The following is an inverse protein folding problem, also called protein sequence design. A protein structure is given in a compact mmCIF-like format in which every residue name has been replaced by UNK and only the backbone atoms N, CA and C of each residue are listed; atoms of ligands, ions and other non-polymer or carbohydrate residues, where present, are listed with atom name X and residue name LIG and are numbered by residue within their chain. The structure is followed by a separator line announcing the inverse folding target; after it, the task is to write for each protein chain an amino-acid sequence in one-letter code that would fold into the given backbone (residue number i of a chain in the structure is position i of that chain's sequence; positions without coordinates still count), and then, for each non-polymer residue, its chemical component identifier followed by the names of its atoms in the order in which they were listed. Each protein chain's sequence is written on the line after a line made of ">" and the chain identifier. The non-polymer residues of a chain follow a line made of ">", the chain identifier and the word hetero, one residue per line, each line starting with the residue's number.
data_IF_581689981922
#
_entry.id   IF_581689981922
#
_cell.length_a   1.000
_cell.length_b   1.000
_cell.length_c   1.000
_cell.angle_alpha   90.00
_cell.angle_beta   90.00
_cell.angle_gamma   90.00
#
_symmetry.space_group_name_H-M   'P 1'
#
loop_
_entity.id
_entity.type
_entity.pdbx_description
1 polymer ?
#
# COMPACT_ATOMS: atom_id res chain seq x y z
N UNK A 1 -18.94 -75.07 49.51
CA UNK A 1 -19.21 -73.87 50.12
C UNK A 1 -19.07 -72.50 48.53
N UNK A 2 -20.68 -72.21 49.01
CA UNK A 2 -20.08 -70.94 47.66
C UNK A 2 -20.58 -71.49 46.14
N UNK A 3 -21.38 -71.52 45.22
CA UNK A 3 -22.24 -70.60 44.70
C UNK A 3 -21.41 -69.83 43.74
N UNK A 4 -21.80 -69.71 42.17
CA UNK A 4 -22.84 -69.08 41.54
C UNK A 4 -23.28 -69.78 40.23
N UNK A 5 -24.71 -69.66 40.08
CA UNK A 5 -25.36 -69.57 38.30
C UNK A 5 -24.87 -68.23 37.43
N UNK A 6 -24.22 -68.13 36.62
CA UNK A 6 -25.18 -67.36 35.41
C UNK A 6 -25.37 -68.01 34.26
N UNK A 7 -26.14 -67.75 33.77
CA UNK A 7 -26.88 -68.07 32.39
C UNK A 7 -26.32 -66.96 31.31
N UNK A 8 -25.73 -67.46 30.07
CA UNK A 8 -25.79 -65.88 29.79
C UNK A 8 -26.04 -66.72 27.70
N UNK A 9 -27.12 -65.99 27.20
CA UNK A 9 -27.83 -66.10 25.56
C UNK A 9 -26.69 -65.56 25.01
N UNK A 10 -26.61 -66.67 23.89
CA UNK A 10 -25.97 -66.15 22.69
C UNK A 10 -26.73 -65.85 21.82
N UNK A 11 -27.31 -64.29 21.28
CA UNK A 11 -27.57 -64.13 20.36
C UNK A 11 -27.07 -63.66 18.84
N UNK A 12 -27.65 -64.45 17.75
CA UNK A 12 -26.86 -64.14 16.65
C UNK A 12 -26.90 -62.96 16.34
N UNK A 13 -25.73 -62.22 15.39
CA UNK A 13 -25.94 -61.14 14.81
C UNK A 13 -25.33 -61.43 13.34
N UNK A 14 -25.71 -61.42 12.06
CA UNK A 14 -26.14 -61.20 10.80
C UNK A 14 -25.33 -59.89 10.24
N UNK A 15 -24.19 -59.90 9.81
CA UNK A 15 -23.00 -58.89 9.12
C UNK A 15 -23.74 -58.72 8.09
N UNK A 16 -24.75 -57.92 7.91
CA UNK A 16 -25.10 -57.39 6.29
C UNK A 16 -23.83 -56.18 5.44
N UNK A 17 -22.98 -56.91 4.89
CA UNK A 17 -22.05 -55.68 3.88
C UNK A 17 -23.22 -55.29 3.09
N UNK A 18 -22.69 -53.92 2.88
CA UNK A 18 -23.78 -53.69 1.65
C UNK A 18 -23.97 -51.93 1.73
N UNK A 19 -22.95 -51.16 0.63
CA UNK A 19 -23.60 -49.75 -0.08
C UNK A 19 -23.07 -48.37 0.52
N UNK A 20 -21.44 -48.38 1.46
CA UNK A 20 -21.14 -47.22 1.53
C UNK A 20 -20.11 -46.99 0.09
N UNK A 21 -20.17 -47.46 -1.09
CA UNK A 21 -19.32 -47.20 -1.88
C UNK A 21 -19.55 -46.12 -3.10
N UNK A 22 -21.12 -46.29 -3.17
CA UNK A 22 -22.32 -45.40 -4.28
C UNK A 22 -22.23 -44.03 -3.72
N UNK A 23 -22.21 -43.53 -2.76
CA UNK A 23 -22.68 -42.48 -2.08
C UNK A 23 -21.46 -41.08 -1.97
N UNK A 24 -20.07 -41.83 -1.92
CA UNK A 24 -18.55 -40.92 -2.03
C UNK A 24 -18.60 -40.32 -3.23
N UNK A 25 -18.96 -41.25 -4.41
CA UNK A 25 -18.54 -40.93 -6.23
C UNK A 25 -19.63 -39.37 -6.48
N UNK A 26 -20.67 -38.93 -6.14
CA UNK A 26 -21.34 -38.14 -6.53
C UNK A 26 -20.77 -36.57 -5.98
N UNK A 27 -20.00 -36.31 -4.84
CA UNK A 27 -19.76 -35.37 -4.15
C UNK A 27 -18.16 -34.82 -4.60
N UNK A 28 -17.23 -35.18 -5.56
CA UNK A 28 -16.55 -34.88 -6.29
C UNK A 28 -16.45 -34.34 -7.72
N UNK A 29 -17.64 -33.61 -8.57
CA UNK A 29 -17.81 -32.75 -9.22
C UNK A 29 -18.67 -31.55 -9.13
N UNK A 30 -18.23 -30.79 -8.41
CA UNK A 30 -18.29 -29.27 -8.46
C UNK A 30 -17.17 -28.59 -8.26
N UNK A 31 -16.11 -29.01 -9.11
CA UNK A 31 -15.12 -28.05 -9.30
C UNK A 31 -15.81 -26.59 -10.19
N UNK A 32 -16.13 -25.62 -9.17
CA UNK A 32 -16.76 -24.35 -9.15
C UNK A 32 -15.79 -24.01 -10.70
N UNK A 33 -16.10 -23.70 -11.95
CA UNK A 33 -15.37 -23.26 -12.57
C UNK A 33 -14.60 -21.64 -12.26
N UNK A 34 -13.89 -21.17 -11.97
CA UNK A 34 -13.10 -20.31 -11.24
C UNK A 34 -13.77 -19.02 -12.52
N UNK A 35 -14.73 -17.77 -11.89
CA UNK A 35 -14.79 -16.85 -12.97
C UNK A 35 -13.95 -16.47 -13.11
N UNK A 36 -13.30 -16.63 -14.73
CA UNK A 36 -12.33 -15.82 -15.26
C UNK A 36 -12.58 -14.43 -15.30
N UNK A 37 -11.54 -14.10 -14.51
CA UNK A 37 -11.39 -12.46 -13.95
C UNK A 37 -11.22 -11.59 -14.75
N UNK A 38 -11.23 -10.40 -15.08
CA UNK A 38 -11.38 -9.57 -16.33
C UNK A 38 -10.00 -9.26 -16.26
N UNK A 39 -9.29 -9.22 -17.07
CA UNK A 39 -7.85 -8.92 -16.91
C UNK A 39 -7.51 -7.08 -16.53
N UNK A 40 -6.47 -6.97 -16.32
CA UNK A 40 -6.22 -5.64 -15.50
C UNK A 40 -5.40 -4.85 -17.01
N UNK A 41 -6.60 -3.59 -16.73
CA UNK A 41 -6.03 -2.31 -17.73
C UNK A 41 -4.69 -2.16 -17.74
N UNK A 42 -4.48 -2.08 -19.26
CA UNK A 42 -3.28 -1.16 -19.29
C UNK A 42 -3.17 0.28 -19.55
N UNK A 43 -2.30 1.07 -19.05
CA UNK A 43 -2.08 2.49 -18.90
C UNK A 43 -1.20 3.01 -19.55
N UNK A 44 -0.62 3.67 -20.27
CA UNK A 44 0.42 4.95 -20.25
C UNK A 44 -0.11 6.26 -20.00
N UNK A 45 1.07 7.31 -20.37
CA UNK A 45 0.90 8.55 -19.56
C UNK A 45 1.21 9.82 -20.27
N UNK A 46 0.62 11.04 -20.62
CA UNK A 46 1.14 12.24 -20.65
C UNK A 46 1.20 12.85 -20.19
N UNK A 47 2.60 13.72 -20.11
CA UNK A 47 3.45 14.84 -19.23
C UNK A 47 1.78 16.06 -19.40
N UNK A 48 1.32 16.43 -18.48
CA UNK A 48 0.54 17.59 -18.47
C UNK A 48 1.44 18.77 -18.21
N UNK A 49 2.16 18.56 -16.87
CA UNK A 49 3.42 19.70 -16.53
C UNK A 49 4.19 19.07 -16.24
N UNK A 50 5.61 19.54 -15.68
CA UNK A 50 6.85 19.34 -15.36
C UNK A 50 7.11 20.36 -14.34
N UNK A 51 7.61 20.06 -13.24
CA UNK A 51 7.59 21.01 -11.98
C UNK A 51 9.15 20.63 -11.39
N UNK A 52 10.06 21.48 -10.93
CA UNK A 52 11.23 21.55 -10.44
C UNK A 52 11.47 21.07 -8.91
N UNK A 53 11.84 19.91 -8.84
CA UNK A 53 11.85 18.81 -7.48
C UNK A 53 13.31 18.89 -6.85
N UNK A 54 13.47 18.82 -5.68
CA UNK A 54 14.86 18.88 -5.46
C UNK A 54 15.84 17.05 -5.63
N UNK A 55 16.77 17.40 -6.01
CA UNK A 55 17.24 16.26 -5.83
C UNK A 55 18.21 15.71 -4.74
N UNK A 56 18.03 16.19 -3.65
CA UNK A 56 18.46 15.79 -2.18
C UNK A 56 17.10 14.80 -1.72
N UNK A 57 15.89 15.52 -2.12
CA UNK A 57 14.56 14.62 -1.41
C UNK A 57 14.80 12.87 -1.72
N UNK A 58 14.68 12.17 -0.86
CA UNK A 58 14.50 10.83 -1.25
C UNK A 58 12.96 10.53 -0.96
N UNK A 59 12.14 10.71 -2.05
CA UNK A 59 11.04 10.79 -1.89
C UNK A 59 10.41 9.29 -1.15
N UNK A 60 9.72 8.96 0.11
CA UNK A 60 9.36 8.16 0.48
C UNK A 60 7.64 8.14 0.51
N UNK A 61 6.70 9.00 1.02
CA UNK A 61 5.58 9.75 1.05
C UNK A 61 5.18 11.40 0.07
N UNK A 62 4.46 10.90 -1.13
CA UNK A 62 3.86 12.53 -1.36
C UNK A 62 2.11 12.13 -1.42
N UNK A 63 1.93 13.54 -0.81
CA UNK A 63 0.28 13.45 -0.88
C UNK A 63 0.28 15.38 -1.19
N UNK A 64 -1.56 15.31 -1.81
CA UNK A 64 -2.15 16.55 -2.24
C UNK A 64 -2.76 16.66 -0.83
N UNK A 65 -2.99 18.26 0.21
CA UNK A 65 -3.78 18.51 0.96
C UNK A 65 -4.27 20.23 0.82
N UNK A 66 -4.57 20.32 0.73
CA UNK A 66 -5.22 21.96 1.04
C UNK A 66 -4.35 22.85 0.12
N UNK A 67 -4.54 22.32 -0.94
CA UNK A 67 -4.06 23.16 -2.15
C UNK A 67 -2.46 23.10 -2.22
N UNK A 68 -2.04 22.18 -1.72
CA UNK A 68 -0.03 22.01 -1.68
C UNK A 68 -0.06 20.47 -1.42
N UNK A 69 1.55 20.30 -2.44
CA UNK A 69 2.16 19.18 -2.37
C UNK A 69 2.63 18.85 -0.56
N UNK A 70 2.54 18.11 -0.25
CA UNK A 70 3.60 17.21 0.59
C UNK A 70 4.31 16.29 0.87
N UNK A 71 5.13 16.10 1.51
CA UNK A 71 6.58 15.36 1.11
C UNK A 71 7.09 14.80 2.06
N UNK A 72 7.02 13.06 2.78
CA UNK A 72 7.63 12.71 3.39
C UNK A 72 9.50 12.04 3.27
N UNK A 73 10.30 12.02 3.39
CA UNK A 73 11.66 12.11 2.68
C UNK A 73 12.02 11.01 3.63
N UNK A 74 13.20 9.96 2.97
CA UNK A 74 13.79 9.20 3.85
C UNK A 74 15.18 9.59 4.20
N UNK A 75 16.48 8.30 4.44
CA UNK A 75 17.60 9.08 4.35
C UNK A 75 17.88 8.76 5.84
N UNK A 76 18.63 8.34 6.82
CA UNK A 76 19.30 8.36 8.06
C UNK A 76 20.20 9.98 8.35
N UNK A 77 19.31 10.84 9.61
CA UNK A 77 19.84 12.39 9.58
C UNK A 77 18.96 13.03 8.58
N UNK A 78 18.31 12.69 7.87
CA UNK A 78 17.80 13.59 6.80
C UNK A 78 16.34 13.80 6.35
N UNK A 79 15.54 12.69 6.86
CA UNK A 79 14.53 12.44 7.18
C UNK A 79 13.37 13.57 7.55
N UNK A 80 12.40 13.94 6.33
CA UNK A 80 11.83 15.47 7.07
C UNK A 80 9.87 15.08 6.68
N UNK A 81 9.28 15.38 6.94
CA UNK A 81 7.79 15.95 6.55
C UNK A 81 8.31 17.51 6.04
N UNK A 82 7.96 17.89 4.56
CA UNK A 82 7.96 19.11 4.23
C UNK A 82 6.33 19.51 3.29
N UNK A 83 6.24 20.98 2.93
CA UNK A 83 5.33 20.55 2.10
C UNK A 83 6.10 21.70 0.61
N UNK A 84 5.67 21.55 -0.09
CA UNK A 84 6.17 21.77 -1.61
C UNK A 84 5.49 23.26 -2.30
N UNK A 85 6.41 23.76 -2.60
CA UNK A 85 5.86 25.22 -4.00
C UNK A 85 5.93 24.22 -5.28
N UNK A 86 5.22 24.50 -5.79
CA UNK A 86 5.11 23.82 -7.21
C UNK A 86 5.63 24.50 -8.10
N UNK A 87 5.45 25.73 -7.81
CA UNK A 87 6.10 26.89 -9.15
C UNK A 87 7.85 27.12 -9.43
N UNK A 88 8.31 26.51 -7.87
CA UNK A 88 10.08 27.21 -7.44
C UNK A 88 10.20 25.93 -7.34
N UNK A 89 9.88 24.51 -6.63
CA UNK A 89 9.88 23.93 -6.49
C UNK A 89 11.06 23.70 -5.03
N UNK A 90 10.29 24.61 -4.11
CA UNK A 90 11.26 25.36 -2.65
C UNK A 90 10.31 23.85 -1.81
N UNK A 91 10.76 23.74 -0.76
CA UNK A 91 10.32 23.09 -0.07
C UNK A 91 10.55 23.93 1.70
N UNK A 92 9.40 23.77 2.45
CA UNK A 92 9.03 23.92 3.71
C UNK A 92 9.09 22.97 4.58
N UNK A 93 10.31 22.53 5.40
CA UNK A 93 10.56 21.34 6.37
C UNK A 93 9.64 21.84 7.63
N UNK A 94 8.48 20.77 8.02
CA UNK A 94 7.84 20.86 9.30
C UNK A 94 8.11 20.41 10.12
N UNK A 95 8.19 19.13 9.94
CA UNK A 95 8.90 18.36 11.02
C UNK A 95 10.75 17.12 10.56
N UNK A 96 11.22 17.41 11.35
CA UNK A 96 12.37 16.24 11.69
C UNK A 96 12.38 15.00 12.03
N UNK A 97 12.88 13.49 11.67
CA UNK A 97 12.91 12.62 12.24
C UNK A 97 13.98 12.85 13.44
N UNK A 98 14.51 12.02 14.36
CA UNK A 98 15.71 11.79 14.98
C UNK A 98 16.21 10.93 14.38
N UNK A 99 17.88 11.27 14.27
CA UNK A 99 19.17 11.14 13.07
C UNK A 99 18.82 9.29 12.98
N UNK A 100 18.40 8.88 13.96
CA UNK A 100 18.80 7.05 13.85
C UNK A 100 17.25 6.64 13.21
N UNK A 101 16.52 7.11 12.59
CA UNK A 101 15.75 7.21 11.91
C UNK A 101 15.50 7.53 10.86
N UNK A 102 14.73 6.78 10.07
CA UNK A 102 14.38 6.69 8.22
C UNK A 102 13.24 6.79 8.30
N UNK A 103 12.73 7.88 7.88
CA UNK A 103 11.46 8.16 6.97
C UNK A 103 11.28 7.72 6.39
N UNK A 104 9.49 7.04 6.24
CA UNK A 104 8.82 6.61 5.08
C UNK A 104 7.25 7.24 5.02
N UNK A 105 6.83 6.52 3.86
CA UNK A 105 5.61 6.87 3.78
C UNK A 105 4.19 7.90 4.97
N UNK A 106 3.66 9.03 4.48
CA UNK A 106 2.80 10.00 5.06
C UNK A 106 1.50 10.11 4.65
N UNK A 107 0.45 10.11 5.81
CA UNK A 107 -0.85 10.42 5.10
C UNK A 107 -1.36 11.54 6.07
N UNK A 108 -2.26 11.91 5.76
CA UNK A 108 -3.12 12.73 6.10
C UNK A 108 -4.70 12.44 6.22
N UNK A 109 -5.02 12.22 7.90
CA UNK A 109 -6.59 11.72 8.32
C UNK A 109 -7.32 12.35 9.88
N UNK A 110 -7.94 13.30 9.82
CA UNK A 110 -8.58 13.30 10.83
C UNK A 110 -7.97 14.82 11.31
N UNK A 111 -7.57 15.50 10.27
CA UNK A 111 -6.14 16.75 11.19
C UNK A 111 -5.44 16.38 11.75
N UNK A 112 -4.18 15.12 11.55
CA UNK A 112 -3.60 14.43 11.75
C UNK A 112 -2.65 13.74 10.55
N UNK A 113 -1.14 14.16 11.12
CA UNK A 113 -0.19 13.64 9.90
C UNK A 113 0.37 12.24 10.79
N UNK A 114 0.50 11.59 9.99
CA UNK A 114 0.74 9.78 10.31
C UNK A 114 2.31 10.13 9.03
N UNK A 115 3.29 9.32 9.90
CA UNK A 115 4.54 9.61 9.18
C UNK A 115 5.31 8.26 9.91
N UNK A 116 5.23 6.88 8.73
CA UNK A 116 5.70 5.62 9.14
C UNK A 116 7.57 6.22 9.03
N UNK A 117 8.10 4.87 9.96
CA UNK A 117 10.00 4.89 9.57
C UNK A 117 9.77 3.60 9.00
N UNK A 118 11.14 2.84 8.26
CA UNK A 118 11.24 2.08 7.77
C UNK A 118 11.40 1.02 8.72
N UNK A 119 12.39 0.85 9.57
CA UNK A 119 12.61 -0.30 10.27
C UNK A 119 12.66 0.15 11.86
N UNK A 120 12.14 1.23 12.04
CA UNK A 120 12.93 1.76 13.63
C UNK A 120 11.04 1.39 14.04
N UNK A 121 9.77 0.93 13.60
CA UNK A 121 8.64 0.36 13.82
C UNK A 121 7.47 0.93 14.75
N UNK A 122 7.92 2.47 14.07
CA UNK A 122 7.58 3.63 14.49
C UNK A 122 6.61 4.50 14.01
N UNK A 123 5.43 5.05 14.29
CA UNK A 123 4.58 5.79 13.50
C UNK A 123 4.93 7.11 14.41
N UNK A 124 4.90 8.28 13.94
CA UNK A 124 5.29 9.44 14.53
C UNK A 124 3.47 10.17 14.24
N UNK A 125 2.70 10.71 15.25
CA UNK A 125 1.20 11.61 14.97
C UNK A 125 1.83 13.01 15.06
N UNK A 126 1.63 13.79 13.81
CA UNK A 126 1.25 15.05 14.63
C UNK A 126 -0.10 15.67 14.01
N UNK A 127 -0.33 16.40 14.98
CA UNK A 127 -1.36 17.40 14.64
C UNK A 127 -1.13 19.19 13.28
N UNK A 128 -2.16 19.11 12.23
CA UNK A 128 -1.79 20.34 11.67
C UNK A 128 -2.39 21.39 12.72
N UNK A 129 -1.67 22.66 12.71
CA UNK A 129 -2.08 23.69 13.57
C UNK A 129 -1.98 24.62 12.03
N UNK A 130 -2.04 25.80 12.71
CA UNK A 130 -2.26 26.94 11.84
C UNK A 130 -0.50 27.76 11.43
N UNK A 131 0.58 26.96 12.36
CA UNK A 131 1.75 27.55 12.76
C UNK A 131 2.74 26.00 12.18
N UNK A 132 1.96 24.63 11.32
CA UNK A 132 2.98 23.96 11.05
C UNK A 132 2.45 22.29 11.50
N UNK A 133 3.15 21.61 12.15
CA UNK A 133 3.06 20.17 13.03
C UNK A 133 3.42 20.30 14.18
N UNK A 134 2.53 20.07 14.89
CA UNK A 134 3.01 19.86 16.70
C UNK A 134 2.22 18.04 16.75
N UNK A 135 3.76 17.72 16.97
CA UNK A 135 3.82 16.07 17.65
C UNK A 135 3.01 15.72 18.91
N UNK A 136 2.17 14.90 18.20
CA UNK A 136 1.02 14.32 19.40
C UNK A 136 1.33 13.62 20.40
N UNK A 137 1.59 12.18 19.52
CA UNK A 137 2.14 10.91 20.11
C UNK A 137 2.58 10.16 19.14
N UNK A 138 3.72 8.73 19.24
CA UNK A 138 3.89 7.81 18.68
C UNK A 138 2.88 6.50 18.70
N UNK A 139 2.86 5.72 17.78
CA UNK A 139 2.78 4.39 17.74
C UNK A 139 3.55 3.45 17.45
N UNK A 140 3.36 2.15 17.67
CA UNK A 140 4.19 1.25 17.31
C UNK A 140 3.35 0.00 16.77
N UNK A 141 4.29 -0.65 15.61
CA UNK A 141 4.05 -1.31 14.61
C UNK A 141 4.81 -2.49 14.33
N UNK A 142 4.02 -4.02 14.19
CA UNK A 142 5.04 -4.94 13.80
C UNK A 142 5.50 -4.79 12.33
N UNK A 143 6.88 -5.38 12.15
CA UNK A 143 7.42 -5.48 10.91
C UNK A 143 7.86 -3.51 10.24
N UNK A 144 8.25 -3.82 8.73
CA UNK A 144 8.94 -2.67 7.87
C UNK A 144 7.54 -1.83 7.81
N UNK A 145 7.32 -0.41 7.60
CA UNK A 145 6.62 0.33 7.20
C UNK A 145 7.34 0.87 6.10
N UNK A 146 6.18 1.33 4.97
CA UNK A 146 6.67 1.50 3.40
C UNK A 146 6.08 3.13 3.03
N UNK A 147 4.46 2.44 2.04
CA UNK A 147 3.55 3.36 1.78
C UNK A 147 2.47 3.76 2.60
N UNK A 148 1.90 4.99 2.54
CA UNK A 148 0.54 5.06 3.74
C UNK A 148 -0.70 5.80 3.14
N UNK A 149 -1.47 5.38 2.88
CA UNK A 149 -2.85 6.53 2.36
C UNK A 149 -4.03 6.20 3.20
N UNK A 150 -5.05 7.04 2.59
CA UNK A 150 -6.23 7.08 3.26
C UNK A 150 -7.52 7.21 2.37
N UNK A 151 -8.57 6.07 2.74
CA UNK A 151 -9.66 6.59 1.82
C UNK A 151 -10.60 8.21 2.76
N UNK A 152 -9.97 8.77 3.81
CA UNK A 152 -10.99 9.63 4.46
C UNK A 152 -11.45 8.85 5.88
N UNK A 153 -11.43 7.56 5.94
CA UNK A 153 -12.21 6.89 7.43
C UNK A 153 -10.29 6.13 7.96
N UNK A 154 -10.01 5.40 7.22
CA UNK A 154 -9.27 4.37 7.70
C UNK A 154 -8.16 4.49 6.78
N UNK A 155 -6.45 4.15 7.52
CA UNK A 155 -5.54 3.75 6.66
C UNK A 155 -4.98 2.82 5.98
N UNK A 156 -4.50 2.97 5.26
CA UNK A 156 -3.53 1.83 4.46
C UNK A 156 -2.67 1.75 3.96
N UNK A 157 -1.47 0.88 4.61
CA UNK A 157 -0.22 1.01 4.84
C UNK A 157 0.49 -0.61 3.95
N UNK A 158 1.54 -0.21 3.47
CA UNK A 158 2.21 -1.20 2.30
C UNK A 158 3.31 -1.31 3.31
N UNK A 159 4.18 -2.55 3.44
CA UNK A 159 5.49 -2.78 3.90
C UNK A 159 6.54 -3.48 3.26
N UNK A 160 6.54 -3.45 1.75
CA UNK A 160 6.84 -3.90 0.57
C UNK A 160 6.86 -5.76 0.32
N UNK A 161 6.04 -5.98 0.72
CA UNK A 161 5.52 -7.57 0.34
C UNK A 161 4.44 -7.24 -0.18
N UNK A 162 3.85 -8.41 -0.41
CA UNK A 162 2.51 -8.60 -1.19
C UNK A 162 1.40 -8.46 -0.19
N UNK A 163 1.40 -7.45 0.76
CA UNK A 163 0.28 -7.37 1.94
C UNK A 163 -0.04 -5.95 1.69
N UNK A 164 -1.10 -5.47 1.46
CA UNK A 164 -1.73 -4.31 2.00
C UNK A 164 -2.91 -4.39 3.48
N UNK A 165 -2.18 -3.77 4.19
CA UNK A 165 -3.17 -3.65 6.09
C UNK A 165 -4.15 -2.42 6.26
N UNK A 166 -5.06 -2.81 6.43
CA UNK A 166 -6.04 -1.67 6.85
C UNK A 166 -5.63 -0.91 7.92
N UNK A 167 -5.22 0.00 8.74
CA UNK A 167 -4.69 0.26 9.79
C UNK A 167 -5.94 1.48 10.38
N UNK A 168 -6.13 1.15 12.19
CA UNK A 168 -7.27 1.76 12.72
C UNK A 168 -6.36 2.81 12.81
N UNK A 169 -7.07 4.02 12.73
CA UNK A 169 -5.58 5.62 12.83
C UNK A 169 -6.00 6.11 14.26
N UNK A 170 -6.71 5.67 14.92
CA UNK A 170 -6.57 5.87 16.33
C UNK A 170 -5.73 5.42 17.28
N UNK A 171 -5.06 3.94 17.03
CA UNK A 171 -4.61 2.95 17.48
C UNK A 171 -3.24 2.76 16.81
N UNK A 172 -3.16 2.77 15.82
CA UNK A 172 -2.24 2.19 14.45
C UNK A 172 -2.46 0.63 14.58
N UNK A 173 -3.19 0.29 15.01
CA UNK A 173 -3.28 -1.49 14.71
C UNK A 173 -3.82 -2.07 13.57
N UNK A 174 -2.79 -2.56 12.74
CA UNK A 174 -2.98 -3.48 11.70
C UNK A 174 -4.47 -4.51 11.96
N UNK A 175 -5.99 -3.44 11.40
CA UNK A 175 -7.02 -4.71 11.28
C UNK A 175 -7.21 -5.89 10.62
N UNK A 176 -6.89 -5.64 9.40
CA UNK A 176 -6.73 -6.59 8.20
C UNK A 176 -5.85 -6.38 7.27
N UNK A 177 -6.12 -7.59 6.26
CA UNK A 177 -4.91 -7.69 5.54
C UNK A 177 -5.88 -7.92 4.31
N UNK A 178 -5.27 -7.83 2.92
CA UNK A 178 -5.02 -8.46 1.60
C UNK A 178 -4.33 -8.63 1.16
N UNK A 179 -3.77 -9.66 0.21
CA UNK A 179 -3.02 -9.83 -0.67
C UNK A 179 -3.07 -9.24 -1.96
N UNK A 180 -2.31 -8.64 -2.36
CA UNK A 180 -2.45 -7.75 -3.29
C UNK A 180 -1.94 -9.38 -4.65
N UNK A 181 -2.52 -8.96 -5.46
CA UNK A 181 -2.42 -10.39 -7.01
C UNK A 181 -2.76 -9.58 -8.29
N UNK A 182 -1.82 -10.24 -9.43
CA UNK A 182 -1.95 -9.85 -10.68
C UNK A 182 -2.17 -11.58 -11.42
N UNK A 183 -3.24 -11.55 -11.90
CA UNK A 183 -3.76 -12.96 -12.28
C UNK A 183 -3.54 -14.00 -10.81
N UNK A 184 -3.84 -13.79 -10.30
CA UNK A 184 -4.00 -14.96 -9.13
C UNK A 184 -2.24 -15.15 -8.29
N UNK A 185 -1.16 -14.15 -9.33
CA UNK A 185 0.04 -14.29 -8.43
C UNK A 185 0.25 -13.11 -7.53
N UNK A 186 1.01 -13.38 -6.55
CA UNK A 186 1.01 -12.59 -5.29
C UNK A 186 2.04 -10.93 -6.02
N UNK A 187 2.02 -9.68 -6.00
CA UNK A 187 2.75 -8.90 -6.46
C UNK A 187 3.57 -7.99 -4.98
N UNK A 188 4.62 -8.55 -4.54
CA UNK A 188 5.66 -8.18 -4.04
C UNK A 188 6.16 -6.51 -4.44
N UNK A 189 6.98 -6.03 -3.10
CA UNK A 189 7.53 -4.81 -3.44
C UNK A 189 6.27 -3.56 -3.33
N UNK A 190 5.36 -4.16 -2.94
CA UNK A 190 4.48 -2.48 -2.84
C UNK A 190 4.96 -1.24 -1.59
N UNK A 191 5.58 -0.36 -2.46
CA UNK A 191 5.89 0.79 -2.01
C UNK A 191 4.71 2.13 -1.29
N UNK A 192 4.99 3.30 -2.32
CA UNK A 192 4.22 4.59 -1.48
C UNK A 192 2.76 3.93 -2.47
N UNK A 193 1.70 4.99 -1.99
CA UNK A 193 0.33 4.63 -1.99
C UNK A 193 -0.23 5.93 -1.95
N UNK A 194 -1.90 5.66 -2.96
CA UNK A 194 -2.27 6.69 -2.75
C UNK A 194 -3.32 6.20 -3.45
N UNK A 195 -4.87 7.08 -2.78
CA UNK A 195 -6.06 6.48 -2.48
C UNK A 195 -6.64 7.48 -3.59
N UNK A 196 -7.02 6.52 -4.86
CA UNK A 196 -7.44 7.55 -5.74
C UNK A 196 -8.96 6.73 -6.37
N UNK A 197 -10.14 7.68 -6.15
CA UNK A 197 -11.41 7.51 -6.58
C UNK A 197 -12.02 5.66 -6.72
N UNK A 198 -11.67 5.64 -5.18
CA UNK A 198 -11.93 4.36 -4.73
C UNK A 198 -11.38 3.02 -4.51
N UNK A 199 -9.90 3.46 -4.83
CA UNK A 199 -8.81 2.17 -5.09
C UNK A 199 -7.36 2.39 -4.48
N UNK A 200 -6.62 1.96 -4.28
CA UNK A 200 -5.19 1.81 -4.26
C UNK A 200 -4.72 2.32 -5.12
N UNK A 201 -3.83 3.50 -5.23
CA UNK A 201 -2.69 3.10 -6.59
C UNK A 201 -1.01 3.31 -5.35
N UNK A 202 -0.27 2.02 -6.02
CA UNK A 202 1.14 1.36 -5.35
C UNK A 202 2.50 1.83 -6.27
N UNK A 203 3.06 2.52 -5.96
CA UNK A 203 4.30 2.06 -6.77
C UNK A 203 5.23 0.55 -6.57
N UNK A 204 5.75 -0.29 -7.60
CA UNK A 204 6.00 -0.93 -7.34
C UNK A 204 7.84 -0.90 -7.32
N UNK A 205 8.15 -0.84 -6.15
CA UNK A 205 9.61 -0.46 -5.89
C UNK A 205 10.98 -1.46 -7.01
N UNK A 206 11.56 -0.51 -7.45
CA UNK A 206 12.75 -0.42 -8.20
C UNK A 206 11.66 -1.07 -10.02
N UNK A 207 10.74 -0.45 -10.09
CA UNK A 207 9.91 -0.37 -11.65
C UNK A 207 9.78 0.83 -12.08
N UNK A 208 9.07 0.88 -12.96
CA UNK A 208 8.67 1.95 -13.49
C UNK A 208 6.91 2.25 -13.64
N UNK A 209 7.09 0.92 -13.12
CA UNK A 209 5.33 0.53 -12.51
C UNK A 209 4.62 1.34 -11.58
N UNK A 210 3.18 1.48 -11.27
CA UNK A 210 1.67 1.97 -10.58
C UNK A 210 1.19 0.56 -11.04
N UNK A 211 0.55 0.23 -9.90
CA UNK A 211 -0.88 -0.46 -9.70
C UNK A 211 -1.73 -0.44 -9.40
N UNK A 212 -2.78 -0.33 -9.89
CA UNK A 212 -4.32 0.09 -9.57
C UNK A 212 -4.87 -0.96 -8.75
N UNK A 213 -5.33 -0.97 -7.95
CA UNK A 213 -5.86 -2.20 -6.45
C UNK A 213 -7.12 -1.87 -6.18
N UNK A 214 -7.65 -3.14 -5.81
CA UNK A 214 -9.04 -3.27 -5.71
C UNK A 214 -9.00 -3.09 -4.16
N UNK A 215 -9.12 -2.32 -3.05
CA UNK A 215 -8.76 -2.51 -2.02
C UNK A 215 -9.62 -3.78 -0.77
N UNK A 216 -10.67 -4.09 -1.33
CA UNK A 216 -11.47 -5.14 -0.98
C UNK A 216 -11.19 -6.33 -1.02
N UNK A 217 -10.22 -6.67 -2.50
CA UNK A 217 -9.74 -8.16 -3.06
C UNK A 217 -8.50 -8.12 -3.14
N UNK A 218 -7.47 -7.19 -3.15
CA UNK A 218 -6.65 -6.75 -3.11
C UNK A 218 -6.39 -7.00 -4.87
N UNK A 219 -6.78 -7.60 -5.42
CA UNK A 219 -6.72 -7.36 -7.48
C UNK A 219 -6.44 -6.40 -7.72
N UNK A 220 -4.81 -6.67 -8.32
CA UNK A 220 -4.97 -5.49 -9.34
C UNK A 220 -5.86 -5.30 -10.59
N UNK A 221 -6.38 -3.94 -10.75
CA UNK A 221 -7.52 -3.98 -11.58
C UNK A 221 -6.46 -3.07 -12.87
N UNK A 222 -5.32 -2.34 -13.08
CA UNK A 222 -4.93 -1.70 -14.01
C UNK A 222 -3.73 -1.34 -13.53
N UNK A 223 -2.74 -0.99 -14.62
CA UNK A 223 -1.44 -1.08 -14.61
C UNK A 223 -1.03 0.41 -15.02
N UNK A 224 -0.03 0.81 -14.73
CA UNK A 224 0.42 2.42 -15.17
C UNK A 224 1.64 2.24 -15.71
N UNK A 225 1.98 2.15 -16.67
CA UNK A 225 3.33 2.18 -17.44
C UNK A 225 3.86 3.54 -17.50
N UNK A 226 4.86 3.66 -16.35
CA UNK A 226 5.64 5.20 -16.30
C UNK A 226 7.36 5.21 -17.18
N UNK A 227 7.63 4.17 -17.41
CA UNK A 227 9.17 3.87 -18.46
C UNK A 227 8.96 5.22 -19.55
N UNK A 228 10.46 5.36 -19.28
CA UNK A 228 10.97 6.67 -19.82
C UNK A 228 10.13 8.49 -18.96
N UNK A 229 9.62 8.20 -18.20
CA UNK A 229 9.18 9.59 -17.82
C UNK A 229 10.30 10.78 -17.06
N UNK A 230 11.18 10.39 -16.20
CA UNK A 230 12.36 10.95 -16.36
C UNK A 230 13.59 11.23 -17.63
N UNK A 231 13.68 11.81 -18.10
CA UNK A 231 14.23 11.41 -19.69
C UNK A 231 15.67 11.45 -18.91
N UNK A 232 16.37 10.23 -19.59
CA UNK A 232 17.95 10.24 -19.43
C UNK A 232 19.02 11.23 -19.05
N UNK A 233 18.83 12.57 -19.59
CA UNK A 233 19.28 13.90 -19.40
C UNK A 233 19.30 14.20 -17.83
N UNK A 234 18.40 14.11 -17.26
CA UNK A 234 17.97 14.84 -16.11
C UNK A 234 18.73 13.76 -14.90
N UNK A 235 19.04 12.59 -15.51
CA UNK A 235 19.65 11.41 -14.67
C UNK A 235 20.98 11.73 -14.36
N UNK A 236 21.17 11.66 -12.66
CA UNK A 236 22.83 12.34 -12.20
C UNK A 236 23.15 10.88 -11.15
N UNK A 237 24.36 11.05 -10.66
CA UNK A 237 25.15 9.92 -9.92
C UNK A 237 23.84 9.03 -9.08
N UNK A 238 22.95 10.20 -8.49
CA UNK A 238 22.14 10.12 -6.84
C UNK A 238 20.54 9.51 -7.83
N UNK A 239 20.66 9.72 -8.87
CA UNK A 239 19.09 9.52 -9.05
C UNK A 239 18.76 7.81 -8.88
N UNK A 240 17.87 7.82 -8.44
CA UNK A 240 17.04 6.42 -7.63
C UNK A 240 15.43 6.20 -8.63
N UNK A 241 14.70 5.39 -8.18
CA UNK A 241 13.62 4.91 -8.72
C UNK A 241 12.63 5.96 -8.56
N UNK A 242 11.30 5.55 -9.17
CA UNK A 242 10.69 6.24 -9.09
C UNK A 242 9.78 5.89 -7.76
N UNK A 243 8.64 6.80 -7.59
CA UNK A 243 8.46 6.78 -5.94
C UNK A 243 7.83 7.91 -5.68
N UNK A 244 6.63 8.06 -5.06
CA UNK A 244 5.35 9.18 -4.80
C UNK A 244 4.16 9.49 -5.52
N UNK A 245 3.46 9.48 -5.51
CA UNK A 245 1.84 9.55 -6.15
C UNK A 245 1.25 10.56 -5.21
N UNK A 246 0.72 11.50 -5.60
CA UNK A 246 -0.18 12.47 -5.18
C UNK A 246 -1.52 12.69 -5.73
N UNK A 247 -2.38 13.18 -5.40
CA UNK A 247 -3.73 13.20 -6.33
C UNK A 247 -4.79 14.52 -5.35
N UNK A 248 -4.92 15.22 -6.37
CA UNK A 248 -5.64 16.51 -6.15
C UNK A 248 -7.19 15.74 -6.64
N UNK A 249 -8.59 15.42 -5.95
CA UNK A 249 -9.17 15.42 -6.16
C UNK A 249 -10.16 16.48 -6.66
N UNK A 250 -10.13 17.83 -6.24
CA UNK A 250 -10.67 19.01 -6.49
C UNK A 250 -10.30 19.68 -8.35
N UNK A 251 -9.47 19.21 -8.53
CA UNK A 251 -8.95 19.80 -9.93
C UNK A 251 -8.23 18.58 -10.74
N UNK A 252 -8.43 17.28 -10.24
CA UNK A 252 -8.13 15.50 -10.79
C UNK A 252 -6.77 15.97 -11.53
N UNK A 253 -6.32 16.08 -10.55
CA UNK A 253 -4.48 16.30 -11.11
C UNK A 253 -3.70 14.99 -10.70
N UNK A 254 -3.39 14.64 -10.95
CA UNK A 254 -2.17 13.16 -10.56
C UNK A 254 -0.87 13.57 -10.76
N UNK A 255 -0.03 13.57 -9.63
CA UNK A 255 1.14 14.26 -9.49
C UNK A 255 2.11 12.78 -9.47
N UNK A 256 3.72 12.58 -9.55
CA UNK A 256 4.28 11.79 -9.56
C UNK A 256 5.49 12.11 -10.03
N UNK A 257 6.36 11.92 -8.51
CA UNK A 257 8.40 12.17 -8.86
C UNK A 257 8.70 10.60 -8.35
N UNK A 258 10.26 10.85 -8.30
CA UNK A 258 10.67 9.58 -7.51
C UNK A 258 12.13 10.08 -6.54
N UNK A 259 12.79 9.41 -6.14
CA UNK A 259 13.72 9.12 -4.75
C UNK A 259 15.17 9.85 -5.75
N UNK A 260 15.66 11.41 -4.82
CA UNK A 260 16.39 12.14 -6.35
C UNK A 260 15.82 12.67 -7.70
N UNK A 261 14.86 12.68 -7.63
CA UNK A 261 14.21 13.19 -9.34
C UNK A 261 14.52 14.48 -9.20
N UNK A 262 15.24 15.05 -10.29
CA UNK A 262 15.27 16.84 -10.35
C UNK A 262 13.78 17.48 -10.48
N UNK A 263 13.15 16.34 -11.18
CA UNK A 263 11.83 16.55 -11.30
C UNK A 263 10.44 16.12 -10.89
N UNK A 264 9.40 16.50 -10.55
CA UNK A 264 8.20 16.35 -10.33
C UNK A 264 6.97 16.28 -10.91
N UNK A 265 6.58 15.64 -11.50
CA UNK A 265 5.49 15.43 -13.09
C UNK A 265 3.97 15.60 -12.91
N UNK A 266 2.69 16.38 -13.42
CA UNK A 266 1.65 16.00 -13.53
C UNK A 266 1.34 15.58 -14.87
N UNK A 267 0.38 14.05 -14.40
CA UNK A 267 0.73 13.28 -15.56
C UNK A 267 -1.12 12.80 -16.03
N UNK A 268 -1.84 12.86 -16.82
CA UNK A 268 -2.70 11.86 -17.40
C UNK A 268 -2.84 11.04 -17.90
N UNK A 269 -3.04 9.78 -17.15
CA UNK A 269 -3.41 8.34 -17.84
C UNK A 269 -4.29 7.57 -18.76
N UNK A 270 -3.56 7.11 -19.93
CA UNK A 270 -3.95 7.09 -21.32
C UNK A 270 -4.14 5.40 -21.04
N UNK A 271 -5.75 4.96 -21.38
CA UNK A 271 -6.01 3.55 -21.67
C UNK A 271 -5.62 2.82 -22.78
N UNK A 272 -4.55 1.55 -22.83
CA UNK A 272 -4.20 1.21 -24.62
C UNK A 272 -4.49 0.50 -25.03
#
# INVERSE_FOLDING_TARGET
>A
MKFTTILLLTTLLLSACGNSAARSAKRAAKSSAAAVQPEPKQYTYRVKASYPHSTKAYTQGLLWHDGQLWEGTGQHGESVVQTLDLGNGSANVLARLPRSEFGEGIAILGGELFQLTWQSNTVHVYRLTDSGLEKVRDHRYPGEGWGLTTDGEKLYMSDGTANLYTVDPATFRREKHVTVTWRGEAVPYLNELEWIDGRIWANIYTTDQIVIINPATGRVEGVVDLAGLLPAAEHTPTTDVLNGIAWDPAAKRLFVTGKNWSKLFEIEIIEQ
#
